data_IF_336865471916
#
_entry.id   IF_336865471916
#
_cell.length_a   1.000
_cell.length_b   1.000
_cell.length_c   1.000
_cell.angle_alpha   90.00
_cell.angle_beta   90.00
_cell.angle_gamma   90.00
#
_symmetry.space_group_name_H-M   'P 1'
#
loop_
_entity.id
_entity.type
_entity.pdbx_description
1 polymer ?
#
# COMPACT_ATOMS: atom_id res chain seq x y z
N UNK A 1 4.37 5.50 -3.75
CA UNK A 1 3.92 5.80 -2.58
C UNK A 1 2.91 4.80 -1.86
N UNK A 2 2.86 4.21 -0.55
CA UNK A 2 1.98 3.11 -0.29
C UNK A 2 0.61 4.35 0.04
N UNK A 3 -0.36 3.20 -0.15
CA UNK A 3 -2.15 3.56 -0.73
C UNK A 3 -2.22 3.85 0.53
N UNK A 4 -2.04 2.59 1.64
CA UNK A 4 -2.04 3.08 3.12
C UNK A 4 -1.27 3.73 3.58
N UNK A 5 -1.74 4.85 4.69
CA UNK A 5 -0.37 5.39 5.39
C UNK A 5 -0.38 4.60 6.80
N UNK A 6 0.95 4.59 7.28
CA UNK A 6 1.34 4.01 8.96
C UNK A 6 1.23 5.45 9.74
N UNK A 7 0.59 4.58 10.84
CA UNK A 7 0.28 6.10 12.22
C UNK A 7 1.45 5.23 13.02
N UNK A 8 1.32 6.43 13.99
CA UNK A 8 2.82 6.56 14.81
C UNK A 8 2.35 7.87 15.93
N UNK A 9 3.22 7.82 16.99
CA UNK A 9 2.34 9.10 17.99
C UNK A 9 3.29 10.56 17.19
N UNK A 10 4.13 10.34 16.49
CA UNK A 10 4.48 11.85 15.70
C UNK A 10 2.95 12.07 15.00
N UNK A 11 2.18 11.48 14.19
CA UNK A 11 1.04 12.05 14.27
C UNK A 11 0.13 12.67 14.60
N UNK A 12 -0.17 11.92 15.82
CA UNK A 12 -0.87 11.78 16.84
C UNK A 12 -0.63 13.79 17.61
N UNK A 13 0.75 13.91 18.08
CA UNK A 13 1.12 15.44 18.03
C UNK A 13 1.35 16.01 16.88
N UNK A 14 0.98 15.37 16.13
CA UNK A 14 1.07 17.08 15.17
C UNK A 14 -0.42 17.45 14.88
N UNK A 15 -1.28 16.43 15.02
CA UNK A 15 -2.64 16.82 15.80
C UNK A 15 -2.75 18.08 16.55
N UNK A 16 -2.44 17.62 17.71
CA UNK A 16 -2.74 18.01 18.93
C UNK A 16 -1.89 19.49 18.90
N UNK A 17 -0.39 19.49 18.77
CA UNK A 17 -0.11 20.67 18.64
C UNK A 17 -1.04 21.86 17.46
N UNK A 18 -1.56 21.12 16.14
CA UNK A 18 -1.85 22.01 14.93
C UNK A 18 -3.18 22.78 15.39
N UNK A 19 -3.76 21.89 16.55
CA UNK A 19 -4.84 22.24 17.11
C UNK A 19 -4.97 23.38 18.37
N UNK A 20 -3.97 23.11 19.10
CA UNK A 20 -3.48 23.97 20.24
C UNK A 20 -2.99 25.50 20.25
N UNK A 21 -2.09 24.96 18.77
CA UNK A 21 -1.55 26.42 18.21
C UNK A 21 -2.67 27.34 17.56
N UNK A 22 -3.74 26.60 16.55
CA UNK A 22 -4.68 27.34 16.08
C UNK A 22 -5.86 27.82 17.19
N UNK A 23 -6.10 27.61 18.48
CA UNK A 23 -6.97 27.97 19.05
C UNK A 23 -6.67 28.01 20.74
N UNK A 24 -5.12 28.55 20.83
CA UNK A 24 -4.51 29.44 21.66
C UNK A 24 -5.67 30.21 22.45
N UNK A 25 -5.83 30.29 23.81
CA UNK A 25 -7.06 30.85 24.32
C UNK A 25 -8.27 30.11 24.88
N UNK A 26 -8.14 28.65 24.15
CA UNK A 26 -9.61 28.14 24.28
C UNK A 26 -9.28 27.16 25.70
N UNK A 27 -8.41 27.15 26.19
CA UNK A 27 -7.58 25.83 27.55
C UNK A 27 -8.78 25.23 28.13
N UNK A 28 -9.78 25.87 28.60
CA UNK A 28 -10.97 25.54 29.41
C UNK A 28 -11.53 24.73 28.03
N UNK A 29 -11.57 24.49 27.47
CA UNK A 29 -12.36 23.76 26.45
C UNK A 29 -12.19 22.55 26.32
N UNK A 30 -13.48 21.54 26.36
CA UNK A 30 -13.13 20.32 26.64
C UNK A 30 -12.53 19.91 25.02
N UNK A 31 -12.25 20.24 24.15
CA UNK A 31 -11.28 20.07 22.85
C UNK A 31 -10.07 20.26 22.85
N UNK A 32 -9.73 21.63 23.42
CA UNK A 32 -8.60 22.03 23.90
C UNK A 32 -7.56 20.45 25.07
N UNK A 33 -8.24 20.00 25.80
CA UNK A 33 -8.16 19.15 27.23
C UNK A 33 -8.16 17.72 26.49
N UNK A 34 -8.75 17.38 25.61
CA UNK A 34 -8.29 16.53 24.52
C UNK A 34 -7.38 16.33 24.00
N UNK A 35 -7.16 17.65 23.41
CA UNK A 35 -6.03 17.63 22.31
C UNK A 35 -4.72 17.89 23.71
N UNK A 36 -5.00 18.18 24.50
CA UNK A 36 -3.74 17.99 25.59
C UNK A 36 -3.53 16.60 25.86
N UNK A 37 -4.51 16.04 25.87
CA UNK A 37 -4.55 14.39 26.68
C UNK A 37 -3.91 13.79 25.77
N UNK A 38 -3.92 13.87 24.59
CA UNK A 38 -4.12 12.99 22.87
C UNK A 38 -2.38 13.70 22.81
N UNK A 39 -1.84 14.87 23.02
CA UNK A 39 -0.80 15.38 22.97
C UNK A 39 0.40 14.24 23.98
N UNK A 40 -0.19 14.08 25.80
CA UNK A 40 0.73 13.31 26.42
C UNK A 40 0.58 11.77 26.08
N UNK A 41 -0.59 11.16 25.83
CA UNK A 41 -0.36 9.88 25.00
C UNK A 41 0.76 9.61 24.37
N UNK A 42 0.75 10.71 23.10
CA UNK A 42 1.89 10.82 22.13
C UNK A 42 3.23 10.93 22.61
N UNK A 43 3.62 11.32 23.69
CA UNK A 43 4.71 11.20 24.11
C UNK A 43 5.66 9.89 24.60
N UNK A 44 4.70 9.15 24.32
CA UNK A 44 5.71 7.70 23.89
C UNK A 44 5.68 7.28 22.92
N UNK A 45 7.16 7.03 22.38
CA UNK A 45 7.84 6.81 20.98
C UNK A 45 7.16 5.26 20.82
N UNK A 46 7.12 4.11 21.77
CA UNK A 46 6.85 3.00 21.91
C UNK A 46 5.22 3.01 21.45
N UNK A 47 4.51 3.22 20.67
CA UNK A 47 3.14 3.18 20.63
C UNK A 47 2.90 2.24 19.19
N UNK A 48 2.24 1.27 19.05
CA UNK A 48 2.33 0.67 17.89
C UNK A 48 1.00 1.26 17.46
N UNK A 49 0.94 0.78 15.89
CA UNK A 49 -0.08 1.73 15.11
C UNK A 49 -1.55 1.63 15.84
N UNK A 50 -2.21 0.19 16.35
CA UNK A 50 -3.60 -0.18 16.70
C UNK A 50 -3.48 0.68 17.71
N UNK A 51 -2.60 0.92 19.09
CA UNK A 51 -2.66 1.51 19.95
C UNK A 51 -3.34 3.41 19.54
N UNK A 52 -2.29 3.70 18.49
CA UNK A 52 -2.58 5.00 18.23
C UNK A 52 -4.18 5.47 17.42
N UNK A 53 -4.10 3.88 16.67
CA UNK A 53 -5.51 4.38 16.15
C UNK A 53 -6.65 4.20 16.90
N UNK A 54 -6.14 3.23 18.30
CA UNK A 54 -7.42 3.38 19.44
C UNK A 54 -7.89 4.66 20.09
N UNK A 55 -6.60 5.11 20.46
CA UNK A 55 -6.39 6.65 21.30
C UNK A 55 -6.84 7.47 20.19
N UNK A 56 -7.35 7.67 18.89
CA UNK A 56 -7.42 8.56 18.39
C UNK A 56 -8.96 8.48 18.00
N UNK A 57 -9.61 6.88 18.19
CA UNK A 57 -10.66 6.70 18.05
C UNK A 57 -11.80 6.76 19.62
N UNK A 58 -10.47 6.71 20.30
CA UNK A 58 -11.72 7.27 22.01
C UNK A 58 -12.03 8.91 22.52
N UNK A 59 -10.85 9.58 21.34
CA UNK A 59 -10.97 10.67 21.43
C UNK A 59 -11.93 11.43 20.48
N UNK A 60 -12.26 10.70 19.69
CA UNK A 60 -13.21 11.01 18.31
C UNK A 60 -14.69 10.78 19.13
N UNK A 61 -14.88 9.28 20.02
CA UNK A 61 -16.10 9.05 20.48
C UNK A 61 -16.31 10.18 21.73
N UNK A 62 -15.17 10.62 22.63
CA UNK A 62 -14.91 12.19 23.76
C UNK A 62 -15.71 13.41 22.61
N UNK A 63 -15.70 13.15 21.32
CA UNK A 63 -15.84 14.45 20.82
C UNK A 63 -17.55 14.26 20.10
N UNK A 64 -17.62 13.28 19.92
CA UNK A 64 -19.05 12.36 19.07
C UNK A 64 -20.49 13.86 19.92
N UNK A 65 -20.77 14.45 20.74
CA UNK A 65 -21.21 15.43 20.99
C UNK A 65 -21.52 16.57 20.64
N UNK A 66 -19.99 16.91 20.16
CA UNK A 66 -20.09 18.53 20.17
C UNK A 66 -19.49 18.28 18.19
N UNK A 67 -21.17 18.88 17.70
CA UNK A 67 -21.11 19.23 16.29
C UNK A 67 -20.05 19.77 15.59
N UNK A 68 -19.47 19.86 14.58
CA UNK A 68 -18.95 20.67 13.75
C UNK A 68 -16.76 20.95 14.34
N UNK A 69 -16.91 19.86 14.99
CA UNK A 69 -15.62 19.43 15.71
C UNK A 69 -14.45 20.31 14.84
N UNK A 70 -13.29 21.08 14.95
CA UNK A 70 -12.29 20.77 13.96
C UNK A 70 -11.44 20.02 14.60
N UNK A 71 -10.89 19.61 15.72
CA UNK A 71 -9.97 18.67 16.65
C UNK A 71 -11.13 17.48 15.60
N UNK A 72 -12.08 17.00 16.06
CA UNK A 72 -12.70 15.59 15.35
C UNK A 72 -12.71 15.37 14.26
N UNK A 73 -12.87 16.41 13.45
CA UNK A 73 -12.39 16.38 11.90
C UNK A 73 -10.96 16.18 11.06
N UNK A 74 -9.99 16.86 12.22
CA UNK A 74 -8.69 15.99 11.76
C UNK A 74 -8.56 14.81 12.35
N UNK A 75 -9.29 14.45 13.36
CA UNK A 75 -8.86 12.93 14.08
C UNK A 75 -9.52 12.00 13.00
N UNK A 76 -11.02 12.06 12.36
CA UNK A 76 -11.59 11.05 11.42
C UNK A 76 -10.81 11.02 10.09
N UNK A 77 -10.33 12.16 9.64
CA UNK A 77 -9.78 12.65 8.19
C UNK A 77 -8.28 11.34 8.86
N UNK A 78 -7.63 11.53 9.79
CA UNK A 78 -6.14 11.20 10.18
C UNK A 78 -6.94 9.65 9.87
N UNK A 79 -7.51 8.98 10.58
CA UNK A 79 -8.16 7.33 10.81
C UNK A 79 -8.51 6.98 9.13
N UNK A 80 -9.43 7.51 8.62
CA UNK A 80 -9.79 7.31 7.29
C UNK A 80 -8.55 7.12 6.70
N UNK A 81 -7.81 7.80 6.78
CA UNK A 81 -6.22 7.53 5.68
C UNK A 81 -5.47 6.50 6.17
N UNK A 82 -5.95 6.18 7.92
CA UNK A 82 -4.90 4.92 8.04
C UNK A 82 -5.66 3.67 7.76
N UNK A 83 -6.68 3.95 7.45
CA UNK A 83 -7.56 2.63 7.34
C UNK A 83 -8.03 2.58 5.88
N UNK A 84 -7.40 3.58 4.81
CA UNK A 84 -7.23 2.75 3.46
C UNK A 84 -8.42 3.53 3.16
N UNK A 85 -9.43 4.40 3.87
CA UNK A 85 -10.51 4.97 2.99
C UNK A 85 -10.82 6.13 1.59
N UNK A 86 -10.85 4.98 0.41
CA UNK A 86 -11.87 5.86 -0.24
C UNK A 86 -12.95 5.14 -0.65
N UNK A 87 -13.58 4.35 0.06
CA UNK A 87 -15.00 3.93 -0.14
C UNK A 87 -16.20 4.48 1.08
N UNK A 88 -16.76 5.50 0.32
CA UNK A 88 -17.62 5.78 0.97
C UNK A 88 -18.85 4.66 1.49
N UNK A 89 -19.00 3.50 0.79
CA UNK A 89 -20.14 2.61 0.79
C UNK A 89 -20.30 1.37 1.88
N UNK A 90 -19.41 1.57 2.88
CA UNK A 90 -19.91 1.12 4.01
C UNK A 90 -21.17 1.10 4.60
N UNK A 91 -22.52 0.61 4.37
CA UNK A 91 -23.36 0.91 4.73
C UNK A 91 -23.56 0.21 6.38
N UNK A 92 -24.21 1.71 7.12
CA UNK A 92 -24.38 0.68 8.47
C UNK A 92 -25.89 0.85 8.44
N UNK A 93 -26.47 -0.42 8.82
CA UNK A 93 -27.86 -0.28 9.64
C UNK A 93 -27.79 0.62 11.06
N UNK A 94 -27.80 1.84 10.59
CA UNK A 94 -28.15 2.65 11.96
C UNK A 94 -28.94 4.08 11.18
N UNK A 95 -29.96 4.20 12.36
CA UNK A 95 -30.74 5.32 12.33
C UNK A 95 -30.05 6.83 12.52
N UNK A 96 -30.10 7.61 11.88
CA UNK A 96 -28.76 8.84 12.25
C UNK A 96 -29.15 9.76 13.13
N UNK A 97 -30.17 9.32 13.85
CA UNK A 97 -30.87 10.66 15.14
C UNK A 97 -30.58 10.38 16.43
N UNK A 98 -29.57 9.38 16.88
CA UNK A 98 -29.37 9.05 18.51
C UNK A 98 -27.93 9.17 18.51
N UNK A 99 -27.04 8.86 17.41
CA UNK A 99 -25.40 8.88 17.92
C UNK A 99 -24.30 9.79 18.30
N UNK A 100 -25.24 10.92 17.34
CA UNK A 100 -23.72 11.92 17.43
C UNK A 100 -23.01 11.97 15.78
N UNK A 101 -22.18 13.11 15.84
CA UNK A 101 -22.19 12.96 14.36
C UNK A 101 -21.28 12.32 13.82
N UNK A 102 -19.81 11.36 14.91
CA UNK A 102 -19.02 10.46 14.70
C UNK A 102 -19.41 8.88 14.71
N UNK A 103 -20.22 9.40 15.30
CA UNK A 103 -21.12 7.73 15.62
C UNK A 103 -20.77 6.57 14.31
N UNK A 104 -21.37 6.76 13.18
CA UNK A 104 -21.16 5.80 12.22
C UNK A 104 -19.74 5.61 11.58
N UNK A 105 -18.86 6.44 12.11
CA UNK A 105 -17.10 6.69 12.28
C UNK A 105 -16.94 5.79 12.86
N UNK A 106 -16.82 5.81 14.08
CA UNK A 106 -16.69 5.46 15.20
C UNK A 106 -17.03 3.97 15.69
N UNK A 107 -17.84 3.61 15.00
CA UNK A 107 -18.61 1.80 15.26
C UNK A 107 -17.58 1.32 14.04
N UNK A 108 -17.06 2.07 12.54
CA UNK A 108 -16.45 1.33 11.51
C UNK A 108 -14.79 1.44 12.19
N UNK A 109 -14.32 2.06 12.84
CA UNK A 109 -13.21 2.19 13.58
C UNK A 109 -13.15 0.89 14.32
N UNK A 110 -13.77 1.08 15.06
CA UNK A 110 -13.68 -0.40 15.63
C UNK A 110 -13.94 -2.05 15.06
N UNK A 111 -14.60 -1.81 13.87
CA UNK A 111 -14.74 -3.12 13.15
C UNK A 111 -13.38 -3.21 12.64
N UNK A 112 -12.42 -2.24 11.92
CA UNK A 112 -11.66 -1.83 11.65
C UNK A 112 -10.54 -2.52 12.56
N UNK A 113 -10.06 -1.81 14.25
CA UNK A 113 -9.67 -2.55 15.39
C UNK A 113 -9.53 -3.79 15.31
N UNK A 114 -10.75 -4.79 14.99
CA UNK A 114 -11.27 -6.30 15.05
C UNK A 114 -9.51 -7.02 14.29
N UNK A 115 -9.77 -6.24 12.87
CA UNK A 115 -8.99 -7.10 12.18
C UNK A 115 -7.44 -6.59 12.04
N UNK A 116 -7.33 -5.19 12.63
CA UNK A 116 -5.83 -4.62 12.49
C UNK A 116 -4.99 -5.30 13.41
N UNK A 117 -3.47 -5.59 12.51
CA UNK A 117 -2.67 -6.66 13.05
C UNK A 117 -2.59 -7.87 12.93
N UNK A 118 -3.96 -8.44 12.74
CA UNK A 118 -4.69 -10.04 12.56
C UNK A 118 -3.13 -10.54 11.71
N UNK A 119 -2.90 -12.04 11.95
CA UNK A 119 -2.17 -13.07 11.17
C UNK A 119 -2.85 -12.87 9.84
N UNK A 120 -2.07 -13.52 8.43
CA UNK A 120 -2.81 -13.56 7.45
C UNK A 120 -3.69 -15.06 7.54
N UNK A 121 -3.76 -15.88 8.31
CA UNK A 121 -4.48 -17.14 8.61
C UNK A 121 -5.61 -17.27 9.11
N UNK A 122 -5.70 -16.05 10.54
CA UNK A 122 -7.46 -15.86 11.16
C UNK A 122 -7.70 -14.95 9.93
N UNK A 123 -7.23 -14.02 9.38
CA UNK A 123 -7.59 -12.66 8.12
C UNK A 123 -8.84 -13.77 7.10
N UNK A 124 -7.49 -14.82 6.68
CA UNK A 124 -8.91 -15.54 5.75
C UNK A 124 -9.42 -16.57 5.99
N UNK A 125 -9.44 -17.23 7.05
CA UNK A 125 -10.58 -18.12 8.06
C UNK A 125 -11.35 -16.82 7.96
N UNK A 126 -11.59 -15.24 8.70
CA UNK A 126 -12.53 -15.00 8.65
C UNK A 126 -13.59 -14.30 7.53
N UNK A 127 -12.30 -14.57 6.26
CA UNK A 127 -12.88 -13.90 4.79
C UNK A 127 -13.56 -14.43 4.48
N UNK A 128 -13.67 -16.20 4.88
CA UNK A 128 -14.49 -17.23 4.08
C UNK A 128 -15.77 -17.80 5.19
N UNK A 129 -15.58 -17.47 6.35
CA UNK A 129 -16.38 -17.63 7.61
C UNK A 129 -17.65 -16.61 7.35
N UNK A 130 -18.75 -16.91 7.56
CA UNK A 130 -19.70 -16.36 7.17
C UNK A 130 -20.03 -15.71 9.07
N UNK A 131 -19.60 -15.19 9.31
CA UNK A 131 -19.74 -15.14 10.99
C UNK A 131 -20.58 -13.03 11.33
N UNK A 132 -21.65 -13.25 11.62
CA UNK A 132 -22.21 -11.94 12.12
C UNK A 132 -22.14 -11.58 13.72
N UNK A 133 -21.34 -11.91 14.24
CA UNK A 133 -22.04 -11.54 15.68
C UNK A 133 -21.03 -10.90 16.41
N UNK A 134 -19.68 -10.79 16.02
CA UNK A 134 -19.45 -9.46 16.74
C UNK A 134 -19.69 -8.63 16.70
N UNK A 135 -19.72 -7.57 15.35
CA UNK A 135 -20.29 -6.53 14.72
C UNK A 135 -21.80 -7.01 14.37
N UNK A 136 -23.06 -7.18 14.67
CA UNK A 136 -24.00 -7.60 13.88
C UNK A 136 -24.91 -6.10 12.93
N UNK A 137 -24.09 -5.15 13.68
CA UNK A 137 -24.66 -3.63 12.97
C UNK A 137 -24.50 -3.90 11.34
N UNK A 138 -22.97 -4.54 10.83
CA UNK A 138 -22.49 -4.82 9.76
C UNK A 138 -22.91 -5.52 8.67
N UNK A 139 -23.16 -5.27 7.67
CA UNK A 139 -23.28 -6.52 6.41
C UNK A 139 -21.88 -7.54 6.36
N UNK A 140 -22.19 -8.63 6.30
CA UNK A 140 -20.96 -8.91 5.84
C UNK A 140 -20.06 -8.57 4.89
N UNK A 141 -20.32 -7.63 3.97
CA UNK A 141 -19.87 -7.50 2.39
C UNK A 141 -18.50 -6.38 3.00
N UNK A 142 -19.26 -5.50 4.31
CA UNK A 142 -18.30 -5.00 5.06
C UNK A 142 -16.98 -5.17 5.85
N UNK A 143 -17.10 -6.46 6.53
CA UNK A 143 -15.98 -7.78 7.16
C UNK A 143 -15.01 -7.72 5.66
N UNK A 144 -15.75 -7.77 4.82
CA UNK A 144 -15.22 -8.75 3.71
C UNK A 144 -14.34 -7.48 2.84
N UNK A 145 -14.88 -6.36 2.66
CA UNK A 145 -13.98 -5.35 2.18
C UNK A 145 -13.08 -4.67 3.48
N UNK A 146 -13.05 -4.96 4.68
CA UNK A 146 -12.38 -4.10 5.87
C UNK A 146 -10.87 -5.17 5.78
N UNK A 147 -11.40 -6.70 5.29
CA UNK A 147 -10.34 -7.60 5.77
C UNK A 147 -9.23 -7.33 4.38
N UNK A 148 -9.75 -7.24 3.30
CA UNK A 148 -9.18 -6.75 2.21
C UNK A 148 -8.29 -5.60 2.11
N UNK A 149 -8.69 -4.99 3.09
CA UNK A 149 -7.64 -3.57 3.61
C UNK A 149 -6.65 -3.50 4.22
N UNK A 150 -6.87 -4.66 4.55
CA UNK A 150 -5.99 -4.88 6.22
C UNK A 150 -5.30 -6.22 5.44
N UNK A 151 -5.35 -6.65 4.64
CA UNK A 151 -4.69 -7.74 3.83
C UNK A 151 -3.34 -6.93 3.01
N UNK A 152 -4.19 -5.97 2.40
CA UNK A 152 -3.14 -5.11 1.22
C UNK A 152 -2.23 -4.27 2.22
N UNK A 153 -2.86 -3.67 2.97
CA UNK A 153 -2.26 -2.83 4.41
C UNK A 153 -0.75 -3.34 4.63
N UNK A 154 -0.99 -4.52 5.23
CA UNK A 154 -0.03 -5.82 5.61
C UNK A 154 1.22 -6.21 3.99
N UNK A 155 0.31 -6.17 2.92
CA UNK A 155 1.52 -6.76 1.71
C UNK A 155 2.21 -5.12 1.68
N UNK A 156 1.41 -4.42 1.98
CA UNK A 156 2.68 -2.71 1.34
C UNK A 156 3.24 -2.27 2.92
N UNK A 157 3.22 -2.90 4.21
CA UNK A 157 3.87 -2.31 4.73
C UNK A 157 4.94 -3.73 5.00
N UNK A 158 4.69 -4.24 4.90
CA UNK A 158 5.47 -5.89 5.55
C UNK A 158 6.12 -6.81 4.65
N UNK A 159 5.60 -6.53 3.07
CA UNK A 159 5.96 -7.85 2.05
C UNK A 159 4.42 -9.07 2.67
N UNK A 160 4.65 -9.85 2.12
CA UNK A 160 4.26 -11.19 2.01
C UNK A 160 4.90 -12.33 1.86
N UNK A 161 4.87 -13.43 2.59
CA UNK A 161 5.13 -15.00 2.65
C UNK A 161 4.57 -15.18 1.60
N UNK A 162 5.71 -16.26 1.12
CA UNK A 162 4.93 -16.73 -0.03
C UNK A 162 4.07 -17.72 0.13
N UNK A 163 3.89 -18.56 0.87
CA UNK A 163 2.78 -19.26 1.64
C UNK A 163 1.32 -18.93 1.53
N UNK A 164 1.14 -17.40 1.96
CA UNK A 164 0.08 -16.88 1.17
C UNK A 164 -0.48 -16.34 0.21
N UNK A 165 0.81 -16.10 -0.84
CA UNK A 165 0.10 -14.92 -1.67
C UNK A 165 -0.54 -15.62 -2.35
N UNK A 166 -1.12 -16.86 -2.49
CA UNK A 166 -2.44 -17.61 -3.36
C UNK A 166 -3.47 -17.07 -3.02
N UNK A 167 -3.56 -17.30 -1.70
CA UNK A 167 -4.62 -16.96 -0.77
C UNK A 167 -5.14 -15.62 -0.79
N UNK A 168 -3.90 -14.10 -0.62
CA UNK A 168 -4.00 -12.95 -0.48
C UNK A 168 -4.72 -13.03 -2.05
N UNK A 169 -3.99 -13.21 -3.12
CA UNK A 169 -4.20 -12.96 -4.34
C UNK A 169 -5.69 -13.28 -4.75
N UNK A 170 -6.10 -14.49 -4.37
CA UNK A 170 -7.51 -15.04 -4.24
C UNK A 170 -8.50 -13.84 -3.46
N UNK A 171 -8.31 -13.44 -2.41
CA UNK A 171 -9.13 -12.60 -1.81
C UNK A 171 -9.30 -11.45 -2.60
N UNK A 172 -8.14 -10.65 -2.68
CA UNK A 172 -7.70 -9.54 -3.40
C UNK A 172 -8.49 -9.03 -4.76
N UNK A 173 -8.21 -10.53 -5.63
CA UNK A 173 -8.92 -10.18 -7.08
C UNK A 173 -10.35 -10.53 -7.17
N UNK A 174 -11.17 -10.83 -5.92
CA UNK A 174 -12.61 -11.53 -5.88
C UNK A 174 -13.20 -9.82 -5.92
N UNK A 175 -12.96 -8.66 -5.81
CA UNK A 175 -12.98 -7.47 -5.64
C UNK A 175 -12.29 -6.85 -6.74
N UNK A 176 -13.09 -5.67 -8.00
CA UNK A 176 -12.43 -4.97 -9.45
C UNK A 176 -11.79 -3.83 -8.75
N UNK A 177 -12.20 -3.69 -7.39
CA UNK A 177 -11.64 -2.03 -7.05
C UNK A 177 -10.33 -2.44 -6.37
N UNK A 178 -10.32 -3.62 -5.43
CA UNK A 178 -8.63 -3.84 -5.22
C UNK A 178 -7.89 -4.46 -6.38
N UNK A 179 -8.82 -4.77 -7.11
CA UNK A 179 -7.52 -5.41 -8.65
C UNK A 179 -7.16 -4.13 -9.15
N UNK A 180 -7.72 -2.96 -9.45
CA UNK A 180 -7.31 -2.05 -10.05
C UNK A 180 -6.16 -1.40 -9.17
N UNK A 181 -6.81 -1.32 -7.57
CA UNK A 181 -6.02 -0.73 -6.71
C UNK A 181 -4.54 -1.30 -7.05
N UNK A 182 -4.01 -2.50 -7.03
CA UNK A 182 -2.93 -3.65 -6.85
C UNK A 182 -2.35 -3.09 -8.46
N UNK A 183 -3.38 -3.46 -9.45
CA UNK A 183 -2.82 -3.02 -10.69
C UNK A 183 -2.38 -2.12 -11.30
N UNK A 184 -2.82 -0.75 -10.41
CA UNK A 184 -2.02 0.93 -10.65
C UNK A 184 -1.42 1.38 -9.99
N UNK A 185 -0.88 0.78 -8.97
CA UNK A 185 0.14 0.95 -7.90
C UNK A 185 1.41 0.11 -7.89
N UNK A 186 2.56 0.62 -8.22
CA UNK A 186 3.38 -0.24 -8.69
C UNK A 186 3.97 -0.50 -7.76
N UNK A 187 3.99 -0.48 -6.67
CA UNK A 187 4.81 -0.52 -5.31
C UNK A 187 4.06 -1.75 -4.92
N UNK A 188 2.70 -1.74 -4.73
CA UNK A 188 1.65 -2.86 -4.18
C UNK A 188 1.64 -3.91 -5.29
N UNK A 189 1.61 -3.88 -6.39
CA UNK A 189 1.64 -5.03 -7.53
C UNK A 189 3.18 -5.81 -7.59
N UNK A 190 4.12 -4.69 -7.28
CA UNK A 190 5.83 -5.26 -6.88
C UNK A 190 5.40 -6.25 -6.12
N UNK A 191 5.39 -5.81 -4.49
CA UNK A 191 5.76 -6.67 -3.58
C UNK A 191 4.12 -7.64 -3.01
N UNK A 192 3.35 -7.87 -3.96
CA UNK A 192 2.52 -9.11 -3.95
C UNK A 192 2.83 -10.00 -5.17
N UNK A 193 3.38 -9.59 -6.50
CA UNK A 193 3.48 -10.39 -7.59
C UNK A 193 4.82 -10.89 -7.47
N UNK A 194 5.68 -9.94 -7.46
CA UNK A 194 7.19 -9.91 -7.41
C UNK A 194 7.85 -9.83 -5.76
N UNK A 195 7.92 -10.46 -5.11
CA UNK A 195 8.50 -9.96 -3.61
C UNK A 195 10.03 -10.58 -4.05
N UNK A 196 10.55 -11.25 -4.37
CA UNK A 196 11.84 -11.58 -4.90
C UNK A 196 12.51 -10.92 -5.38
N UNK A 197 12.33 -9.96 -6.26
CA UNK A 197 12.90 -9.37 -7.11
C UNK A 197 13.41 -8.09 -6.48
N UNK A 198 12.15 -7.71 -4.85
CA UNK A 198 12.45 -6.18 -4.48
C UNK A 198 13.83 -5.68 -4.06
N UNK A 199 14.91 -6.75 -3.99
CA UNK A 199 16.16 -6.81 -3.46
C UNK A 199 17.20 -6.68 -4.53
N UNK A 200 16.87 -6.91 -5.91
CA UNK A 200 17.36 -6.72 -7.01
C UNK A 200 17.78 -5.00 -7.31
N UNK A 201 19.51 -5.24 -7.37
CA UNK A 201 19.42 -3.92 -7.91
C UNK A 201 19.22 -3.53 -9.31
N UNK A 202 19.47 -2.06 -9.87
CA UNK A 202 18.77 -2.00 -11.32
C UNK A 202 19.76 -2.63 -12.36
N UNK A 203 20.64 -3.11 -12.17
CA UNK A 203 21.58 -3.58 -13.64
C UNK A 203 20.99 -5.05 -13.21
N UNK A 204 20.92 -6.13 -12.29
CA UNK A 204 20.02 -6.66 -12.27
C UNK A 204 18.86 -6.98 -12.70
N UNK A 205 17.73 -5.97 -12.36
CA UNK A 205 16.37 -5.87 -13.06
C UNK A 205 16.27 -5.53 -14.90
N UNK A 206 16.98 -4.56 -15.01
CA UNK A 206 17.23 -4.40 -16.14
C UNK A 206 17.98 -5.59 -17.28
N UNK A 207 18.68 -6.46 -16.92
CA UNK A 207 19.26 -7.85 -17.06
C UNK A 207 17.88 -9.12 -17.11
N UNK A 208 17.38 -8.86 -16.27
CA UNK A 208 16.55 -9.69 -15.84
C UNK A 208 15.25 -9.32 -16.92
N UNK A 209 14.63 -8.02 -17.45
CA UNK A 209 13.55 -7.68 -17.79
C UNK A 209 14.39 -8.30 -19.28
N UNK A 210 15.65 -8.21 -19.90
CA UNK A 210 15.77 -8.49 -21.23
C UNK A 210 15.86 -9.50 -21.23
N UNK A 211 16.20 -10.61 -20.32
CA UNK A 211 16.61 -12.01 -20.62
C UNK A 211 14.99 -12.89 -20.67
N UNK A 212 13.97 -12.61 -19.45
CA UNK A 212 13.29 -12.78 -19.70
C UNK A 212 12.20 -12.20 -21.29
N UNK A 213 12.53 -11.41 -21.79
CA UNK A 213 12.01 -10.80 -23.49
C UNK A 213 12.86 -11.56 -24.65
N UNK A 214 14.15 -12.16 -24.11
CA UNK A 214 15.25 -13.02 -25.13
C UNK A 214 14.52 -14.43 -25.15
N UNK A 215 13.53 -14.73 -23.93
CA UNK A 215 13.23 -16.02 -23.71
C UNK A 215 14.85 -17.14 -23.34
N UNK A 216 15.57 -16.12 -22.22
CA UNK A 216 16.77 -16.80 -21.78
C UNK A 216 16.15 -17.03 -20.14
N UNK A 217 15.38 -16.06 -20.14
CA UNK A 217 14.80 -16.49 -18.34
C UNK A 217 13.25 -16.55 -18.74
N UNK A 218 13.15 -17.63 -17.89
CA UNK A 218 11.53 -18.15 -17.72
C UNK A 218 10.75 -16.84 -16.94
N UNK A 219 9.45 -16.66 -17.35
CA UNK A 219 8.47 -15.71 -16.71
C UNK A 219 7.99 -16.39 -15.66
N UNK A 220 7.54 -15.53 -14.47
CA UNK A 220 7.03 -16.59 -13.60
C UNK A 220 6.05 -16.40 -13.83
N UNK A 221 4.77 -17.54 -13.07
CA UNK A 221 3.88 -18.22 -13.13
C UNK A 221 3.41 -18.61 -15.12
N UNK A 222 4.68 -18.71 -15.63
CA UNK A 222 4.60 -18.68 -16.96
C UNK A 222 3.50 -17.41 -17.74
N UNK A 223 4.10 -16.14 -17.11
CA UNK A 223 3.24 -14.97 -17.78
C UNK A 223 4.34 -14.00 -18.36
N UNK A 224 4.24 -14.01 -19.38
CA UNK A 224 5.36 -12.96 -19.75
C UNK A 224 5.17 -11.38 -19.47
N UNK A 225 3.72 -11.09 -19.77
CA UNK A 225 3.46 -9.65 -19.43
C UNK A 225 3.12 -9.37 -18.46
N UNK A 226 3.10 -10.07 -17.00
CA UNK A 226 3.24 -10.05 -15.82
C UNK A 226 4.22 -9.58 -15.17
N UNK A 227 5.43 -10.78 -15.67
CA UNK A 227 6.57 -10.81 -15.45
C UNK A 227 7.40 -9.32 -15.74
N UNK A 228 7.18 -8.87 -16.89
CA UNK A 228 7.72 -7.87 -17.43
C UNK A 228 7.43 -6.77 -16.85
N UNK A 229 5.77 -6.25 -16.33
CA UNK A 229 5.41 -5.80 -15.87
C UNK A 229 5.59 -5.44 -14.17
N UNK A 230 6.11 -6.71 -13.33
CA UNK A 230 6.58 -6.39 -12.13
C UNK A 230 8.38 -6.27 -12.05
N UNK A 231 8.99 -6.05 -13.42
CA UNK A 231 10.21 -5.92 -13.63
C UNK A 231 10.50 -4.00 -13.82
N UNK A 232 9.36 -4.01 -14.73
CA UNK A 232 9.44 -2.38 -14.79
C UNK A 232 9.20 -1.77 -13.73
N UNK A 233 8.18 -2.24 -12.72
CA UNK A 233 7.76 -1.25 -12.03
C UNK A 233 8.54 -1.08 -10.91
N UNK A 234 9.37 -2.49 -10.14
CA UNK A 234 10.50 -2.46 -9.15
C UNK A 234 11.36 -1.58 -9.93
N UNK A 235 12.21 -1.51 -11.17
CA UNK A 235 13.07 -0.49 -11.66
C UNK A 235 12.78 0.81 -11.42
N UNK A 236 11.23 1.09 -11.69
CA UNK A 236 11.02 2.51 -11.50
C UNK A 236 10.86 3.02 -9.98
N UNK A 237 10.28 1.98 -9.13
CA UNK A 237 10.63 2.40 -7.81
C UNK A 237 11.90 2.76 -7.45
N UNK A 238 12.67 1.84 -7.48
CA UNK A 238 14.34 2.33 -7.40
C UNK A 238 14.68 3.48 -7.95
N UNK A 239 14.00 3.77 -9.49
CA UNK A 239 14.71 4.79 -9.69
C UNK A 239 14.32 6.18 -9.23
N UNK A 240 13.30 6.26 -9.38
CA UNK A 240 12.36 7.29 -8.34
C UNK A 240 12.75 7.56 -6.40
N UNK A 241 13.41 6.15 -6.18
CA UNK A 241 14.16 6.60 -4.89
C UNK A 241 15.29 6.75 -4.74
N UNK A 242 16.45 6.35 -5.59
CA UNK A 242 17.63 6.34 -5.44
C UNK A 242 18.11 7.02 -6.78
N UNK A 243 17.88 7.75 -7.66
CA UNK A 243 17.89 7.87 -8.65
C UNK A 243 18.68 6.97 -9.72
N UNK A 244 19.92 7.15 -10.59
CA UNK A 244 20.11 6.03 -11.80
C UNK A 244 21.47 5.62 -10.95
N UNK A 245 21.45 3.90 -10.75
CA UNK A 245 22.74 3.39 -10.48
C UNK A 245 24.06 3.94 -11.24
N UNK A 246 25.41 4.42 -10.68
CA UNK A 246 26.87 4.70 -11.95
C UNK A 246 26.80 3.38 -12.90
N UNK A 247 26.45 2.32 -12.25
CA UNK A 247 26.75 1.01 -13.55
C UNK A 247 25.54 1.04 -14.53
N UNK A 248 24.30 1.61 -14.43
CA UNK A 248 23.64 1.69 -15.58
C UNK A 248 23.05 2.74 -16.20
N UNK A 249 23.51 2.83 -17.53
CA UNK A 249 23.03 3.87 -18.30
C UNK A 249 21.50 4.30 -18.19
N UNK A 250 21.17 5.67 -18.43
CA UNK A 250 19.90 6.03 -18.28
C UNK A 250 19.13 5.28 -19.53
N UNK A 251 19.74 5.18 -20.99
CA UNK A 251 19.06 4.83 -21.97
C UNK A 251 18.75 3.37 -21.83
N UNK A 252 19.25 2.41 -20.93
CA UNK A 252 18.80 1.13 -20.71
C UNK A 252 17.91 1.24 -19.85
N UNK A 253 18.11 2.03 -18.56
CA UNK A 253 16.31 2.36 -18.02
C UNK A 253 15.26 2.85 -18.71
N UNK A 254 15.34 3.97 -19.60
CA UNK A 254 14.62 3.96 -20.73
C UNK A 254 13.63 3.06 -21.43
N UNK A 255 15.06 2.53 -21.68
CA UNK A 255 14.62 1.05 -22.69
C UNK A 255 13.47 -0.12 -21.99
N UNK A 256 14.10 -0.38 -20.78
CA UNK A 256 12.69 -0.80 -19.56
C UNK A 256 11.65 -0.27 -19.65
N UNK A 257 11.77 1.04 -19.49
CA UNK A 257 10.12 1.84 -19.32
C UNK A 257 9.22 2.10 -20.22
N UNK A 258 9.95 2.39 -21.57
CA UNK A 258 9.15 2.87 -23.03
C UNK A 258 8.72 1.75 -23.52
N UNK A 259 9.48 0.38 -23.38
CA UNK A 259 9.07 -0.70 -24.11
C UNK A 259 7.63 -1.35 -23.77
N UNK A 260 6.72 -1.66 -25.11
CA UNK A 260 5.59 -1.84 -25.30
C UNK A 260 5.26 -3.66 -24.85
N UNK A 261 4.46 -3.47 -23.70
CA UNK A 261 4.04 -4.68 -23.30
C UNK A 261 2.99 -5.56 -24.43
N UNK A 262 2.47 -6.65 -25.32
CA UNK A 262 1.94 -7.24 -26.21
C UNK A 262 0.36 -6.95 -25.09
N UNK A 263 -0.06 -6.93 -23.83
CA UNK A 263 -1.60 -6.86 -23.05
C UNK A 263 -1.24 -5.84 -22.51
N UNK A 264 -2.32 -4.48 -22.68
CA UNK A 264 -2.12 -3.71 -21.82
C UNK A 264 -3.52 -3.49 -21.38
N UNK A 265 -3.42 -4.39 -20.06
CA UNK A 265 -4.63 -4.64 -19.23
C UNK A 265 -5.09 -3.00 -19.21
N UNK A 266 -6.37 -2.49 -19.31
CA UNK A 266 -6.58 -1.04 -19.08
C UNK A 266 -6.64 -0.14 -17.80
N UNK A 267 -6.23 -1.35 -16.51
CA UNK A 267 -5.86 -0.75 -15.40
C UNK A 267 -4.31 -1.36 -14.83
N UNK A 268 -3.76 -0.62 -16.21
CA UNK A 268 -2.04 -0.99 -15.62
C UNK A 268 -1.31 0.70 -15.80
N UNK A 269 -0.59 1.04 -14.85
CA UNK A 269 0.05 2.25 -14.66
C UNK A 269 1.04 1.97 -16.20
N UNK A 270 0.81 3.09 -16.81
CA UNK A 270 2.00 3.67 -18.06
C UNK A 270 2.90 4.17 -17.07
N UNK A 271 3.94 3.04 -17.12
CA UNK A 271 5.56 3.54 -16.94
C UNK A 271 5.80 4.96 -16.97
N UNK A 272 6.41 5.25 -18.06
CA UNK A 272 6.57 6.43 -18.74
C UNK A 272 5.63 7.55 -18.34
N UNK A 273 4.74 7.60 -18.15
CA UNK A 273 3.87 8.74 -17.59
C UNK A 273 3.45 8.91 -16.31
N UNK A 274 3.89 7.75 -15.58
CA UNK A 274 4.37 7.70 -13.79
C UNK A 274 5.43 8.83 -14.01
N UNK A 275 6.73 8.45 -14.49
CA UNK A 275 8.01 8.96 -13.99
C UNK A 275 7.80 10.58 -14.81
N UNK A 276 7.06 11.41 -15.53
CA UNK A 276 6.95 12.19 -16.08
C UNK A 276 5.83 13.02 -14.73
N UNK A 277 5.38 12.11 -14.52
CA UNK A 277 4.53 13.04 -13.43
C UNK A 277 5.16 13.05 -11.84
N UNK A 278 6.03 12.92 -11.93
CA UNK A 278 7.04 12.75 -10.19
C UNK A 278 7.35 14.25 -10.02
N UNK A 279 6.55 14.50 -8.53
CA UNK A 279 7.03 15.62 -8.21
C UNK A 279 8.78 16.15 -7.97
N UNK A 280 9.14 17.54 -8.21
CA UNK A 280 10.04 17.66 -7.79
C UNK A 280 11.56 17.00 -8.57
N UNK A 281 11.13 16.15 -9.36
CA UNK A 281 12.50 15.52 -10.06
C UNK A 281 12.81 15.38 -11.16
N UNK A 282 12.80 16.98 -11.56
CA UNK A 282 13.22 17.17 -13.14
C UNK A 282 14.48 16.80 -13.87
N UNK A 283 15.70 16.93 -12.91
CA UNK A 283 17.01 16.15 -13.72
C UNK A 283 16.81 15.10 -13.68
N UNK A 284 15.84 13.92 -12.77
CA UNK A 284 15.56 12.62 -13.13
C UNK A 284 14.90 12.47 -15.02
N UNK A 285 13.71 13.22 -14.84
CA UNK A 285 13.15 13.68 -15.81
C UNK A 285 13.45 13.77 -17.30
N UNK A 286 14.71 14.88 -17.00
CA UNK A 286 15.80 15.17 -18.22
C UNK A 286 16.56 13.91 -18.55
N UNK A 287 17.05 13.32 -17.34
CA UNK A 287 18.27 12.37 -17.52
C UNK A 287 17.32 10.65 -18.38
N UNK A 288 16.42 10.98 -17.95
CA UNK A 288 15.34 9.78 -18.33
C UNK A 288 15.11 9.79 -19.65
N UNK A 289 15.01 11.18 -20.55
CA UNK A 289 14.09 11.45 -21.70
C UNK A 289 14.10 10.39 -22.58
N UNK A 290 12.81 10.35 -23.59
CA UNK A 290 12.41 9.22 -24.48
C UNK A 290 13.32 9.28 -25.31
N UNK A 291 13.97 8.15 -25.92
CA UNK A 291 15.05 8.65 -27.04
C UNK A 291 14.47 8.28 -28.11
N UNK A 292 14.81 8.86 -29.26
CA UNK A 292 14.17 8.93 -30.80
C UNK A 292 14.59 7.66 -30.99
N UNK A 293 15.21 6.89 -30.89
CA UNK A 293 15.60 5.48 -31.71
C UNK A 293 14.61 4.47 -30.94
N UNK A 294 14.52 3.43 -30.87
CA UNK A 294 13.82 2.58 -30.20
C UNK A 294 15.09 1.61 -29.35
N UNK A 295 14.46 1.39 -28.25
CA UNK A 295 15.50 1.22 -27.14
C UNK A 295 16.37 -0.09 -27.63
N UNK A 296 17.55 -0.65 -27.86
CA UNK A 296 18.22 -1.23 -27.82
C UNK A 296 18.29 -2.02 -25.69
N UNK A 297 17.90 -3.02 -26.37
CA UNK A 297 18.17 -3.97 -24.54
C UNK A 297 19.48 -4.46 -25.22
N UNK A 298 20.28 -3.89 -24.14
CA UNK A 298 21.43 -4.92 -24.29
C UNK A 298 21.94 -4.93 -22.79
N UNK A 299 22.19 -6.86 -23.05
CA UNK A 299 22.56 -7.66 -22.12
C UNK A 299 23.83 -7.71 -21.82
N UNK A 300 24.06 -7.14 -20.42
CA UNK A 300 25.62 -7.49 -20.19
C UNK A 300 26.02 -9.01 -19.44
N UNK A 301 26.92 -9.66 -20.63
CA UNK A 301 27.31 -11.05 -20.77
C UNK A 301 28.03 -11.40 -18.67
N UNK A 302 27.86 -11.05 -17.87
CA UNK A 302 28.38 -10.81 -16.53
C UNK A 302 27.53 -11.97 -15.85
N UNK A 303 27.51 -12.94 -16.43
CA UNK A 303 25.86 -13.88 -16.16
C UNK A 303 25.94 -15.30 -16.36
N UNK A 304 26.92 -15.75 -15.04
CA UNK A 304 26.92 -16.91 -14.85
C UNK A 304 26.74 -16.97 -13.02
N UNK A 305 26.98 -15.93 -12.65
CA UNK A 305 26.51 -16.42 -11.16
C UNK A 305 24.76 -15.90 -11.10
N UNK A 306 24.41 -14.89 -11.67
CA UNK A 306 22.75 -14.60 -12.05
C UNK A 306 22.07 -15.75 -12.45
N UNK A 307 22.49 -16.46 -13.36
CA UNK A 307 21.70 -17.36 -13.73
C UNK A 307 20.84 -18.54 -12.62
N UNK A 308 22.03 -18.81 -11.45
CA UNK A 308 22.03 -19.57 -10.27
C UNK A 308 20.82 -18.96 -9.47
N UNK A 309 21.37 -17.92 -9.24
CA UNK A 309 20.40 -17.23 -8.45
C UNK A 309 18.72 -16.71 -9.20
N UNK A 310 18.36 -16.23 -10.30
CA UNK A 310 17.38 -16.59 -10.96
C UNK A 310 16.63 -17.57 -10.99
N UNK A 311 17.63 -19.02 -11.73
CA UNK A 311 16.60 -19.93 -11.57
C UNK A 311 15.97 -20.52 -10.25
N UNK A 312 16.82 -20.03 -9.19
CA UNK A 312 15.93 -20.07 -8.00
C UNK A 312 14.82 -19.51 -7.61
N UNK A 313 14.47 -18.40 -8.50
CA UNK A 313 13.87 -17.58 -8.19
C UNK A 313 12.24 -18.12 -9.23
N UNK A 314 12.89 -18.69 -10.03
CA UNK A 314 12.23 -19.30 -11.41
C UNK A 314 11.23 -20.58 -10.83
N UNK A 315 12.01 -21.52 -10.07
CA UNK A 315 11.04 -22.74 -8.99
C UNK A 315 11.09 -22.61 -7.91
N UNK A 316 9.97 -22.87 -7.42
CA UNK A 316 9.80 -23.10 -6.20
C UNK A 316 11.08 -25.23 -6.21
N UNK A 317 11.28 -24.68 -5.01
CA UNK A 317 11.93 -26.36 -4.53
C UNK A 317 10.44 -27.19 -4.47
N UNK A 318 11.33 -28.14 -5.70
CA UNK A 318 10.39 -29.25 -5.76
C UNK A 318 10.64 -30.46 -4.42
N UNK A 319 10.11 -30.74 -3.98
CA UNK A 319 9.77 -31.26 -2.76
C UNK A 319 10.97 -32.02 -2.44
N UNK A 320 11.31 -31.89 -0.93
CA UNK A 320 11.70 -33.28 -0.69
C UNK A 320 10.55 -34.06 0.28
N UNK A 321 10.78 -35.26 0.25
CA UNK A 321 9.86 -36.12 0.45
C UNK A 321 9.08 -36.65 2.22
#
# INVERSE_FOLDING_TARGET
MPLIKKLNAEILRKIAKNYKKTHHGKEHSSAYQLAEQLWQQAQSDTLTEKQCATILRERLEDLNSACGNSLGNAIRTTLDNFYGRKSRSLTILCIPLIGGEYYPDIERYKLHESYLNQDFDPLFASFDDHFTDEHPIFEHKNHRTIIRQEILRQVENNGINHNFFKNAERILRSDLNFMQLILTNPQTFAQLYAPEIQGMDQRQLVNLYVGIKKGIISPWANDISHSLKAVKYVLMAKVESNGIAPDVKAKEISAVIDDKRNSFSPFSTNARKHIDSLENRDELKRTLRKSSEPPKLVFQATLQEQQTTIKQMAYPVDCEM
#
